data_IF_322717716738
#
_entry.id   IF_322717716738
#
_cell.length_a   1.000
_cell.length_b   1.000
_cell.length_c   1.000
_cell.angle_alpha   90.00
_cell.angle_beta   90.00
_cell.angle_gamma   90.00
#
_symmetry.space_group_name_H-M   'P 1'
#
loop_
_entity.id
_entity.type
_entity.pdbx_description
1 polymer ?
#
# COMPACT_ATOMS: atom_id res chain seq x y z
N UNK A 1 -2.24 -6.96 14.16
CA UNK A 1 -1.82 -5.98 12.78
C UNK A 1 -1.26 -5.07 13.59
N UNK A 2 -1.93 -4.18 14.48
CA UNK A 2 -1.33 -2.87 14.50
C UNK A 2 0.64 -2.98 14.96
N UNK A 3 0.87 -4.22 15.64
CA UNK A 3 2.10 -4.31 16.24
C UNK A 3 3.09 -4.50 15.55
N UNK A 4 2.67 -5.65 14.09
CA UNK A 4 3.27 -5.78 12.87
C UNK A 4 3.78 -4.07 11.92
N UNK A 5 3.01 -3.57 12.17
CA UNK A 5 3.00 -2.11 11.59
C UNK A 5 3.61 -0.99 12.22
N UNK A 6 3.70 -0.83 13.61
CA UNK A 6 4.72 -0.33 14.36
C UNK A 6 6.14 -0.84 14.11
N UNK A 7 6.50 -2.15 14.26
CA UNK A 7 7.57 -2.91 14.05
C UNK A 7 8.56 -2.21 12.61
N UNK A 8 7.20 -2.64 11.40
CA UNK A 8 7.54 -1.98 10.06
C UNK A 8 8.44 -0.29 9.74
N UNK A 9 7.24 0.89 10.84
CA UNK A 9 7.86 2.04 10.83
C UNK A 9 8.58 1.86 11.39
N UNK A 10 9.06 1.29 13.00
CA UNK A 10 10.02 1.90 13.46
C UNK A 10 11.63 0.80 12.87
N UNK A 11 11.20 0.27 12.41
CA UNK A 11 12.63 -0.75 11.73
C UNK A 11 13.41 -0.52 10.54
N UNK A 12 12.46 0.63 9.97
CA UNK A 12 13.19 0.83 8.53
C UNK A 12 12.65 1.97 8.19
N UNK A 13 12.03 2.92 9.14
CA UNK A 13 11.39 4.19 9.11
C UNK A 13 10.56 4.36 8.09
N UNK A 14 9.67 3.05 7.58
CA UNK A 14 8.92 2.64 6.49
C UNK A 14 7.60 4.05 6.97
N UNK A 15 7.26 4.55 5.28
CA UNK A 15 6.05 5.29 5.33
C UNK A 15 5.16 4.55 5.12
N UNK A 16 4.13 4.81 5.75
CA UNK A 16 2.62 4.35 5.83
C UNK A 16 1.74 5.26 5.27
N UNK A 17 0.77 4.55 4.01
CA UNK A 17 -0.03 5.25 3.39
C UNK A 17 -1.53 4.09 3.69
N UNK A 18 -2.61 5.07 4.59
CA UNK A 18 -3.65 4.01 4.43
C UNK A 18 -4.80 4.23 3.22
N UNK A 19 -4.57 4.01 2.11
CA UNK A 19 -5.49 3.86 1.01
C UNK A 19 -6.86 3.33 1.44
N UNK A 20 -7.87 4.34 1.15
CA UNK A 20 -9.47 3.31 1.66
C UNK A 20 -10.93 3.61 0.23
N UNK A 21 -11.04 3.26 -0.07
CA UNK A 21 -12.36 3.47 -0.68
C UNK A 21 -13.86 3.66 -0.20
N UNK A 22 -13.59 4.44 1.40
CA UNK A 22 -14.61 5.04 2.31
C UNK A 22 -14.49 6.30 2.37
N UNK A 23 -15.58 7.18 2.32
CA UNK A 23 -15.76 8.60 1.85
C UNK A 23 -14.87 9.08 3.23
N UNK A 24 -14.46 10.07 2.15
CA UNK A 24 -13.25 10.99 3.15
C UNK A 24 -13.50 12.06 4.73
N UNK A 25 -15.01 11.92 4.83
CA UNK A 25 -15.94 12.56 5.70
C UNK A 25 -15.86 11.48 7.00
N UNK A 26 -15.35 10.33 6.65
CA UNK A 26 -15.12 9.29 7.82
C UNK A 26 -13.92 9.81 8.09
N UNK A 27 -13.10 10.18 7.80
CA UNK A 27 -11.61 10.55 8.23
C UNK A 27 -11.10 10.56 9.64
N UNK A 28 -12.00 11.95 10.85
CA UNK A 28 -11.64 11.71 11.58
C UNK A 28 -11.72 10.76 12.73
N UNK A 29 -13.18 9.88 12.02
CA UNK A 29 -13.63 8.34 12.86
C UNK A 29 -12.41 7.51 13.07
N UNK A 30 -11.83 7.31 11.63
CA UNK A 30 -11.14 6.36 10.92
C UNK A 30 -9.42 6.87 11.99
N UNK A 31 -8.81 8.10 12.12
CA UNK A 31 -8.03 8.66 12.65
C UNK A 31 -7.92 8.11 14.01
N UNK A 32 -8.82 8.32 15.03
CA UNK A 32 -9.17 7.95 16.30
C UNK A 32 -9.23 6.87 16.26
N UNK A 33 -9.90 5.79 15.98
CA UNK A 33 -9.58 4.32 15.83
C UNK A 33 -8.13 3.93 15.57
N UNK A 34 -7.74 4.58 14.22
CA UNK A 34 -5.91 3.86 14.33
C UNK A 34 -5.21 4.22 15.65
N UNK A 35 -5.37 5.66 16.09
CA UNK A 35 -4.58 6.07 17.19
C UNK A 35 -5.15 5.02 18.34
N UNK A 36 -6.51 5.04 18.70
CA UNK A 36 -6.65 3.99 20.09
C UNK A 36 -6.31 2.23 20.04
N UNK A 37 -6.31 1.98 18.28
CA UNK A 37 -5.65 1.02 18.10
C UNK A 37 -4.45 0.63 18.34
N UNK A 38 -3.40 1.84 18.14
CA UNK A 38 -1.98 2.32 18.39
C UNK A 38 -1.17 1.82 16.84
N UNK A 39 -2.06 1.96 15.98
CA UNK A 39 -1.43 1.58 14.76
C UNK A 39 -0.38 3.05 14.34
N UNK A 40 0.44 2.63 13.39
CA UNK A 40 1.32 3.64 12.88
C UNK A 40 0.74 4.85 12.62
N UNK A 41 1.49 6.29 12.70
CA UNK A 41 0.84 7.49 11.50
C UNK A 41 1.29 7.35 10.44
N UNK A 42 0.58 7.82 8.90
CA UNK A 42 0.59 7.50 8.22
C UNK A 42 -0.51 8.71 7.09
N UNK A 43 0.13 8.99 6.06
CA UNK A 43 -0.82 9.35 4.92
C UNK A 43 -1.98 8.98 4.79
N UNK A 44 -3.44 9.50 4.59
CA UNK A 44 -4.67 9.14 4.26
C UNK A 44 -4.93 9.39 2.87
N UNK A 45 -5.70 8.43 2.27
CA UNK A 45 -5.95 8.84 0.91
C UNK A 45 -7.03 8.15 0.60
N UNK A 46 -8.33 9.27 0.89
CA UNK A 46 -9.77 8.88 1.21
C UNK A 46 -10.68 8.78 -0.01
N UNK A 47 -11.82 7.94 -0.38
CA UNK A 47 -12.52 8.68 -1.32
C UNK A 47 -13.33 9.58 -1.26
N UNK A 48 -13.39 11.12 -2.14
CA UNK A 48 -13.87 11.95 -1.63
C UNK A 48 -15.49 12.16 -2.30
N UNK A 49 -16.65 11.71 -1.29
CA UNK A 49 -17.97 11.59 -2.20
C UNK A 49 -18.44 12.82 -2.38
N UNK A 50 -19.02 13.35 -3.37
CA UNK A 50 -19.37 15.17 -3.68
C UNK A 50 -20.67 14.84 -3.60
N UNK A 51 -21.01 15.19 -1.87
CA UNK A 51 -22.47 15.12 -2.14
C UNK A 51 -23.39 16.55 -2.55
N UNK A 52 -23.12 17.15 -2.83
CA UNK A 52 -23.55 19.16 -3.44
C UNK A 52 -23.29 18.94 -4.93
N UNK A 53 -24.31 18.91 -5.77
CA UNK A 53 -24.70 19.35 -7.08
C UNK A 53 -26.01 20.42 -7.05
N UNK A 54 -26.50 20.58 -8.72
CA UNK A 54 -27.87 21.49 -8.25
C UNK A 54 -29.07 20.80 -8.32
N UNK A 55 -29.13 19.67 -8.75
CA UNK A 55 -29.62 18.56 -9.24
C UNK A 55 -30.51 17.22 -7.28
N UNK A 56 -31.08 17.77 -6.80
CA UNK A 56 -31.46 16.78 -5.92
C UNK A 56 -31.52 15.13 -6.06
N UNK A 57 -32.14 15.04 -7.30
CA UNK A 57 -32.58 13.68 -7.91
C UNK A 57 -30.98 13.26 -7.83
N UNK A 58 -29.87 13.62 -8.07
CA UNK A 58 -28.72 13.54 -8.15
C UNK A 58 -27.69 12.67 -6.87
N UNK A 59 -27.96 12.79 -6.19
CA UNK A 59 -27.91 12.07 -4.63
C UNK A 59 -28.12 10.64 -4.25
N UNK A 60 -28.93 10.42 -4.93
CA UNK A 60 -29.17 8.69 -4.64
C UNK A 60 -28.15 7.91 -5.60
N UNK A 61 -28.07 8.60 -7.13
CA UNK A 61 -27.32 7.86 -8.10
C UNK A 61 -25.84 8.31 -7.70
N UNK A 62 -25.80 9.40 -6.89
CA UNK A 62 -23.95 9.54 -6.38
C UNK A 62 -23.74 8.32 -5.50
N UNK A 63 -24.67 7.89 -4.41
CA UNK A 63 -24.43 7.51 -3.29
C UNK A 63 -24.45 5.65 -3.79
N UNK A 64 -24.94 5.58 -4.67
CA UNK A 64 -25.33 4.15 -5.98
C UNK A 64 -24.02 4.34 -6.26
N UNK A 65 -23.26 5.05 -7.53
CA UNK A 65 -22.07 4.95 -8.31
C UNK A 65 -20.66 5.03 -6.97
N UNK A 66 -21.04 5.41 -5.84
CA UNK A 66 -19.79 5.42 -4.67
C UNK A 66 -19.64 4.30 -4.60
N UNK A 67 -20.88 3.16 -4.14
CA UNK A 67 -21.20 2.22 -4.13
C UNK A 67 -20.41 0.97 -4.81
N UNK A 68 -20.59 1.09 -6.17
CA UNK A 68 -19.80 0.04 -6.66
C UNK A 68 -18.38 0.27 -6.66
N UNK A 69 -18.58 -1.18 -6.83
CA UNK A 69 -17.09 -1.78 -6.72
C UNK A 69 -16.05 -1.19 -7.39
N UNK A 70 -16.51 -1.17 -9.31
CA UNK A 70 -15.68 -0.51 -10.43
C UNK A 70 -15.22 0.83 -9.69
N UNK A 71 -15.95 1.64 -8.80
CA UNK A 71 -15.59 2.98 -8.51
C UNK A 71 -14.56 2.55 -7.30
N UNK A 72 -14.66 1.55 -6.28
CA UNK A 72 -13.69 1.84 -5.20
C UNK A 72 -12.37 1.36 -5.83
N UNK A 73 -12.41 0.09 -7.05
CA UNK A 73 -11.05 -0.20 -7.71
C UNK A 73 -10.28 0.80 -8.05
N UNK A 74 -11.13 1.85 -9.24
CA UNK A 74 -10.30 2.88 -9.83
C UNK A 74 -9.91 3.60 -9.20
N UNK A 75 -10.51 3.99 -8.06
CA UNK A 75 -9.98 5.05 -7.04
C UNK A 75 -8.73 4.47 -6.31
N UNK A 76 -8.47 3.19 -5.64
CA UNK A 76 -7.29 2.57 -5.23
C UNK A 76 -6.02 2.44 -6.44
N UNK A 77 -6.59 1.93 -7.68
CA UNK A 77 -5.44 1.88 -8.61
C UNK A 77 -5.13 3.62 -9.01
N UNK A 78 -5.97 4.04 -9.49
CA UNK A 78 -4.95 5.44 -9.23
C UNK A 78 -4.82 6.22 -7.95
N UNK A 79 -4.70 6.26 -6.90
CA UNK A 79 -3.88 6.39 -5.74
C UNK A 79 -2.71 5.66 -5.74
N UNK A 80 -2.57 4.53 -5.93
CA UNK A 80 -1.60 3.65 -5.57
C UNK A 80 -1.02 4.48 -6.79
N UNK A 81 -0.59 4.68 -8.05
CA UNK A 81 -0.42 4.98 -9.17
C UNK A 81 0.43 6.04 -9.18
N UNK A 82 -0.60 7.78 -8.70
CA UNK A 82 0.02 8.54 -8.19
C UNK A 82 1.22 8.87 -6.93
N UNK A 83 1.10 7.81 -5.86
CA UNK A 83 2.03 7.41 -4.83
C UNK A 83 3.47 7.16 -5.48
N UNK A 84 3.13 5.44 -6.22
CA UNK A 84 4.50 5.36 -7.27
C UNK A 84 4.97 6.14 -8.04
N UNK A 85 4.22 7.32 -9.01
CA UNK A 85 4.72 7.79 -9.64
C UNK A 85 5.68 8.99 -9.05
N UNK A 86 5.02 9.94 -8.20
CA UNK A 86 5.63 10.48 -7.23
C UNK A 86 6.73 10.53 -6.11
N UNK A 87 7.15 9.44 -5.95
CA UNK A 87 8.01 8.71 -4.85
C UNK A 87 8.85 8.14 -6.00
N UNK A 88 9.92 8.92 -5.03
CA UNK A 88 11.85 8.37 -5.99
C UNK A 88 11.56 7.08 -6.21
N UNK A 89 12.65 7.26 -7.49
CA UNK A 89 12.33 5.70 -7.91
C UNK A 89 13.60 4.33 -7.16
N UNK A 90 14.09 5.15 -6.35
CA UNK A 90 15.06 3.81 -5.55
C UNK A 90 14.19 3.26 -4.33
N UNK A 91 12.63 4.05 -4.08
CA UNK A 91 11.78 3.41 -3.30
C UNK A 91 10.94 2.15 -3.36
N UNK A 92 11.01 1.17 -2.71
CA UNK A 92 10.43 -0.30 -3.10
C UNK A 92 9.30 0.14 -2.21
N UNK A 93 8.27 -0.80 -2.28
CA UNK A 93 6.39 -0.63 -1.63
C UNK A 93 6.27 -2.16 -1.21
N UNK A 94 5.66 -1.76 -0.24
CA UNK A 94 5.17 -3.55 0.35
C UNK A 94 3.23 -3.24 0.31
N UNK A 95 2.98 -3.93 -0.04
CA UNK A 95 1.23 -3.95 -0.30
C UNK A 95 0.60 -4.63 0.97
N UNK A 96 -0.08 -4.49 1.52
CA UNK A 96 -1.37 -5.45 2.47
C UNK A 96 -2.70 -4.55 2.28
N UNK A 97 -3.70 -5.71 1.74
CA UNK A 97 -5.08 -5.65 1.53
C UNK A 97 -5.63 -6.90 2.14
N UNK A 98 -6.94 -6.65 1.80
CA UNK A 98 -7.81 -7.48 2.41
C UNK A 98 -8.48 -8.57 1.14
N UNK A 99 -8.56 -9.88 1.36
CA UNK A 99 -9.24 -10.67 0.02
C UNK A 99 -10.72 -10.51 0.25
N UNK A 100 -11.42 -9.79 1.48
CA UNK A 100 -13.21 -9.17 1.14
C UNK A 100 -12.98 -8.17 -0.03
N UNK A 101 -12.29 -7.67 -0.22
CA UNK A 101 -12.01 -6.58 -1.12
C UNK A 101 -11.31 -6.99 -2.75
N UNK A 102 -11.25 -5.98 -3.98
CA UNK A 102 -10.91 -6.14 -4.65
C UNK A 102 -9.19 -5.86 -4.65
N UNK A 103 -8.25 -5.79 -3.57
CA UNK A 103 -7.06 -5.61 -3.13
C UNK A 103 -6.29 -6.80 -3.86
N UNK A 104 -6.86 -8.12 -3.96
CA UNK A 104 -5.44 -8.66 -4.75
C UNK A 104 -5.27 -8.37 -6.40
N UNK A 105 -6.89 -7.85 -7.16
CA UNK A 105 -6.94 -7.60 -8.54
C UNK A 105 -5.80 -6.42 -8.42
N UNK A 106 -6.28 -5.61 -7.73
CA UNK A 106 -5.55 -3.78 -7.64
C UNK A 106 -3.92 -4.19 -7.40
N UNK A 107 -3.97 -4.81 -6.45
CA UNK A 107 -1.93 -5.22 -6.28
C UNK A 107 -1.80 -5.96 -7.11
N UNK A 108 -1.90 -6.90 -8.12
CA UNK A 108 -1.70 -7.93 -9.10
C UNK A 108 -1.76 -7.09 -10.36
N UNK A 109 -2.58 -6.16 -10.63
CA UNK A 109 -2.51 -4.91 -12.04
C UNK A 109 -1.38 -4.46 -11.27
N UNK A 110 -1.08 -3.51 -10.21
CA UNK A 110 -0.34 -2.72 -9.72
C UNK A 110 1.49 -3.11 -9.99
N UNK A 111 1.45 -4.55 -9.57
CA UNK A 111 2.34 -5.12 -9.42
C UNK A 111 2.95 -5.81 -10.82
N UNK A 112 2.27 -5.97 -12.04
CA UNK A 112 2.64 -6.17 -12.93
C UNK A 112 2.82 -4.75 -14.04
N UNK A 113 2.36 -3.70 -13.92
CA UNK A 113 2.66 -2.20 -13.93
C UNK A 113 4.43 -1.76 -13.65
N UNK A 114 4.46 -1.99 -12.54
CA UNK A 114 5.50 -1.18 -11.86
C UNK A 114 6.93 -2.55 -11.37
N UNK A 115 7.05 -3.82 -11.93
CA UNK A 115 7.19 -4.83 -11.26
C UNK A 115 8.92 -4.82 -10.18
N UNK A 116 9.43 -3.84 -10.56
CA UNK A 116 10.64 -3.80 -10.03
C UNK A 116 10.35 -2.66 -8.77
N UNK A 117 9.42 -1.91 -8.70
CA UNK A 117 9.11 -1.15 -7.29
C UNK A 117 8.55 -1.90 -6.44
N UNK A 118 7.76 -2.82 -6.69
CA UNK A 118 6.93 -4.03 -5.92
C UNK A 118 7.55 -4.87 -5.21
N UNK A 119 7.93 -4.94 -4.09
CA UNK A 119 8.77 -5.65 -3.30
C UNK A 119 8.13 -6.92 -2.59
N UNK A 120 6.78 -6.90 -2.38
CA UNK A 120 6.09 -8.04 -1.72
C UNK A 120 4.43 -7.07 -1.37
N UNK A 121 3.73 -8.18 -1.66
CA UNK A 121 2.00 -7.89 -1.08
C UNK A 121 1.38 -9.40 -0.32
N UNK A 122 0.42 -8.63 0.42
CA UNK A 122 0.14 -9.68 1.31
C UNK A 122 -1.40 -9.36 1.67
N UNK A 123 -1.72 -10.23 1.42
CA UNK A 123 -3.51 -10.52 1.38
C UNK A 123 -3.50 -11.24 2.74
N UNK A 124 -4.78 -9.97 3.35
CA UNK A 124 -5.53 -10.64 4.93
C UNK A 124 -6.25 -11.73 4.28
N UNK A 125 -6.67 -13.06 4.64
CA UNK A 125 -7.81 -13.74 4.12
C UNK A 125 -8.61 -13.14 5.54
N UNK A 126 -9.84 -13.04 4.60
CA UNK A 126 -11.08 -12.27 5.47
C UNK A 126 -12.04 -13.15 5.51
N UNK A 127 -12.25 -13.88 6.64
CA UNK A 127 -13.72 -15.03 6.71
C UNK A 127 -15.24 -14.82 6.05
N UNK A 128 -15.63 -15.59 5.25
CA UNK A 128 -16.85 -15.15 4.51
C UNK A 128 -16.66 -14.16 3.53
N UNK A 129 -15.47 -14.38 3.12
CA UNK A 129 -14.74 -13.13 2.29
C UNK A 129 -14.99 -14.20 0.31
N UNK A 130 -14.32 -13.76 -0.26
CA UNK A 130 -14.40 -14.39 -1.68
C UNK A 130 -12.90 -14.75 -1.87
N UNK A 131 -12.78 -15.82 -0.98
CA UNK A 131 -11.10 -16.76 -0.90
C UNK A 131 -10.95 -17.76 -1.52
N UNK A 132 -11.20 -17.45 -3.13
CA UNK A 132 -11.14 -18.42 -4.44
C UNK A 132 -9.50 -18.47 -4.60
N UNK A 133 -8.68 -19.71 -4.32
CA UNK A 133 -7.29 -19.53 -4.67
C UNK A 133 -6.96 -19.43 -6.14
N UNK A 134 -7.94 -20.09 -6.69
CA UNK A 134 -7.96 -19.83 -8.74
C UNK A 134 -8.43 -18.28 -8.93
N UNK A 135 -9.04 -17.10 -8.02
CA UNK A 135 -9.21 -15.89 -7.78
C UNK A 135 -7.61 -15.33 -7.55
N UNK A 136 -7.10 -15.60 -6.51
CA UNK A 136 -5.20 -15.49 -6.80
C UNK A 136 -4.63 -15.47 -7.21
N UNK A 137 -5.10 -16.64 -8.19
CA UNK A 137 -3.92 -17.38 -9.02
C UNK A 137 -4.02 -16.08 -10.23
N UNK A 138 -5.38 -15.99 -10.80
CA UNK A 138 -5.43 -15.37 -11.75
C UNK A 138 -5.22 -13.76 -11.48
N UNK A 139 -5.57 -12.86 -9.93
CA UNK A 139 -5.02 -12.09 -9.18
C UNK A 139 -3.47 -11.36 -9.87
N UNK A 140 -2.97 -12.44 -9.19
CA UNK A 140 -1.20 -12.56 -9.35
C UNK A 140 -0.54 -13.00 -10.54
N UNK A 141 -1.37 -13.38 -11.15
CA UNK A 141 -1.06 -14.09 -12.75
C UNK A 141 0.41 -13.61 -12.98
N UNK A 142 1.32 -14.04 -13.96
CA UNK A 142 2.89 -13.47 -14.47
C UNK A 142 3.16 -12.31 -13.39
N UNK A 143 3.27 -12.54 -11.99
CA UNK A 143 3.77 -12.14 -10.64
C UNK A 143 4.55 -13.61 -9.77
N UNK A 144 5.89 -13.28 -10.04
CA UNK A 144 6.53 -14.25 -9.19
C UNK A 144 5.77 -15.14 -7.66
N UNK A 145 5.78 -16.30 -7.27
CA UNK A 145 5.22 -16.48 -6.23
C UNK A 145 5.79 -16.15 -4.93
N UNK A 146 7.14 -15.78 -5.13
CA UNK A 146 7.43 -15.48 -3.35
C UNK A 146 7.36 -13.73 -3.50
N UNK A 147 6.99 -12.83 -3.99
CA UNK A 147 6.36 -11.75 -4.23
C UNK A 147 4.91 -11.25 -3.25
N UNK A 148 4.40 -12.48 -3.24
CA UNK A 148 2.77 -12.61 -2.69
C UNK A 148 2.63 -13.71 -1.64
N UNK A 149 2.19 -13.50 -0.46
CA UNK A 149 1.18 -13.86 0.30
C UNK A 149 0.36 -13.98 0.73
N UNK A 150 -0.90 -14.76 0.88
CA UNK A 150 -2.18 -14.78 1.45
C UNK A 150 -1.75 -15.74 3.10
N UNK A 151 -2.11 -14.65 4.05
CA UNK A 151 -2.32 -14.66 5.72
C UNK A 151 -3.70 -15.04 6.39
N UNK A 152 -3.55 -15.33 7.27
CA UNK A 152 -4.49 -15.64 8.50
C UNK A 152 -4.36 -14.72 9.72
N UNK A 153 -3.24 -14.84 10.22
CA UNK A 153 -2.83 -13.94 11.52
C UNK A 153 -1.86 -13.18 10.86
N UNK A 154 -1.66 -12.16 12.01
CA UNK A 154 -0.62 -11.12 12.25
C UNK A 154 0.89 -11.56 12.21
N UNK A 155 1.08 -12.65 12.95
CA UNK A 155 2.33 -13.33 13.20
C UNK A 155 2.84 -13.73 12.04
N UNK A 156 1.92 -14.54 10.95
CA UNK A 156 2.59 -15.14 9.64
C UNK A 156 3.74 -13.88 8.94
N UNK A 157 3.45 -12.59 9.25
CA UNK A 157 3.94 -11.35 9.00
C UNK A 157 5.31 -11.28 9.32
N UNK A 158 6.12 -10.78 8.21
CA UNK A 158 8.29 -10.87 8.98
C UNK A 158 7.89 -9.44 9.95
N UNK A 159 8.97 -9.61 11.04
CA UNK A 159 8.93 -8.34 11.95
C UNK A 159 9.92 -7.23 11.33
N UNK A 160 10.64 -7.71 10.33
CA UNK A 160 11.23 -6.98 8.91
C UNK A 160 10.93 -7.59 7.76
N UNK A 161 10.79 -5.99 7.40
CA UNK A 161 9.95 -6.19 5.73
C UNK A 161 11.38 -5.91 5.18
N UNK A 162 12.50 -5.55 5.15
CA UNK A 162 14.29 -5.49 4.31
C UNK A 162 15.05 -5.69 5.22
N UNK A 163 16.06 -7.01 4.55
CA UNK A 163 17.15 -7.18 6.01
C UNK A 163 18.16 -5.74 5.25
N UNK A 164 18.75 -5.54 5.97
CA UNK A 164 20.25 -4.95 6.05
C UNK A 164 20.88 -4.77 5.36
N UNK A 165 21.16 -5.85 4.46
CA UNK A 165 22.22 -5.83 3.31
C UNK A 165 21.50 -5.78 2.05
N UNK A 166 20.00 -5.63 1.91
CA UNK A 166 19.23 -5.60 0.47
C UNK A 166 19.53 -4.28 0.65
N UNK A 167 21.11 -3.74 0.33
CA UNK A 167 21.62 -2.59 -0.12
C UNK A 167 21.44 -2.60 -2.01
N UNK A 168 19.81 -2.78 -2.53
CA UNK A 168 19.66 -2.54 -3.98
C UNK A 168 20.87 -2.08 -4.74
N UNK A 169 21.52 -2.64 -5.49
CA UNK A 169 22.36 -2.51 -6.71
C UNK A 169 20.98 -1.29 -7.85
N UNK A 170 21.37 -0.18 -7.44
CA UNK A 170 21.17 0.91 -8.33
C UNK A 170 21.95 0.53 -10.04
N UNK A 171 21.24 0.66 -10.59
CA UNK A 171 21.91 0.18 -12.21
C UNK A 171 23.16 0.64 -12.11
N UNK A 172 24.10 0.40 -12.02
CA UNK A 172 25.59 0.16 -12.65
C UNK A 172 25.58 0.72 -14.08
N UNK A 173 25.45 2.02 -13.78
CA UNK A 173 25.64 3.26 -15.29
C UNK A 173 27.27 2.15 -15.90
N UNK A 174 27.18 1.79 -17.14
CA UNK A 174 28.09 1.25 -17.75
C UNK A 174 29.67 2.57 -18.15
N UNK A 175 29.01 3.67 -18.17
CA UNK A 175 29.85 4.64 -18.33
C UNK A 175 30.12 5.71 -17.08
N UNK A 176 31.19 5.08 -16.58
CA UNK A 176 31.61 6.29 -15.60
C UNK A 176 33.47 5.45 -15.06
N UNK A 177 34.36 5.28 -16.11
CA UNK A 177 35.82 5.17 -16.52
C UNK A 177 36.16 6.66 -16.14
N UNK A 178 36.04 7.22 -15.30
CA UNK A 178 37.25 8.94 -15.33
C UNK A 178 37.55 9.12 -13.55
N UNK A 179 38.55 9.41 -12.72
CA UNK A 179 38.85 9.85 -12.25
C UNK A 179 38.75 10.36 -10.63
N UNK A 180 39.69 9.52 -9.66
CA UNK A 180 39.89 8.99 -8.49
C UNK A 180 40.13 10.26 -7.31
N UNK A 181 39.30 11.58 -6.95
CA UNK A 181 39.83 12.77 -6.71
C UNK A 181 38.96 13.31 -5.84
N UNK A 182 37.16 12.66 -5.76
CA UNK A 182 36.64 13.51 -5.62
C UNK A 182 36.19 12.69 -4.18
N UNK A 183 36.85 11.77 -3.56
CA UNK A 183 36.27 11.24 -2.19
C UNK A 183 36.51 11.89 -1.15
N UNK A 184 36.23 13.20 -0.42
CA UNK A 184 36.51 14.02 0.38
C UNK A 184 35.34 14.99 0.53
N UNK A 185 34.53 15.24 -0.76
CA UNK A 185 33.33 16.12 -0.48
C UNK A 185 31.94 15.07 -0.64
N UNK A 186 32.45 13.51 -1.25
CA UNK A 186 30.85 12.87 -1.21
C UNK A 186 30.21 12.37 0.08
N UNK A 187 30.61 12.72 1.40
CA UNK A 187 30.55 12.04 2.58
C UNK A 187 29.50 12.80 3.42
N UNK A 188 29.13 14.14 2.98
CA UNK A 188 28.53 14.92 3.03
C UNK A 188 27.10 14.57 2.59
N UNK A 189 26.97 14.16 0.75
CA UNK A 189 25.55 13.64 0.44
C UNK A 189 25.28 12.27 0.76
N UNK A 190 26.26 11.69 1.58
CA UNK A 190 26.11 10.09 1.62
C UNK A 190 24.54 9.59 3.08
N UNK A 191 24.39 10.76 3.25
CA UNK A 191 23.42 11.44 5.16
C UNK A 191 22.12 11.13 3.85
N UNK A 192 21.77 10.88 2.85
CA UNK A 192 20.51 11.50 2.39
C UNK A 192 19.95 10.23 1.37
N UNK A 193 20.84 9.25 1.51
CA UNK A 193 20.20 7.95 0.61
C UNK A 193 19.64 6.79 1.47
N UNK A 194 19.18 7.05 2.93
CA UNK A 194 18.03 6.00 3.64
C UNK A 194 17.35 5.94 2.25
N UNK A 195 17.08 4.94 1.91
CA UNK A 195 15.95 4.09 0.99
C UNK A 195 14.76 4.44 1.93
N UNK A 196 13.71 5.06 1.89
CA UNK A 196 12.42 4.57 2.53
C UNK A 196 11.39 3.71 1.96
N UNK A 197 11.10 3.10 2.72
CA UNK A 197 9.61 1.34 2.12
C UNK A 197 8.34 2.03 2.30
N UNK A 198 7.69 2.34 1.26
CA UNK A 198 5.91 2.46 1.16
C UNK A 198 5.01 1.43 1.28
N UNK A 199 4.38 1.52 2.98
CA UNK A 199 3.57 0.72 3.06
C UNK A 199 1.71 0.75 2.69
N UNK A 200 1.54 0.19 1.68
CA UNK A 200 -0.10 0.41 1.45
C UNK A 200 -0.84 -0.63 2.33
N UNK A 201 -1.61 0.10 3.08
CA UNK A 201 -3.06 0.04 3.73
C UNK A 201 -4.16 -0.31 3.18
N UNK A 202 -4.94 -1.05 2.37
CA UNK A 202 -6.49 -1.21 2.08
C UNK A 202 -6.50 -1.67 3.24
N UNK A 203 -7.51 -0.76 4.70
CA UNK A 203 -8.56 -1.64 5.13
C UNK A 203 -9.41 -0.29 5.87
N UNK A 204 -10.87 -0.54 5.66
CA UNK A 204 -11.68 -1.21 7.31
C UNK A 204 -13.35 -1.90 6.87
N UNK A 205 -13.05 -2.98 7.43
CA UNK A 205 -14.26 -3.57 6.95
C UNK A 205 -14.74 -3.72 8.96
N UNK A 206 -15.43 -2.71 9.17
CA UNK A 206 -16.25 -1.99 10.51
C UNK A 206 -17.09 -3.44 10.66
N UNK A 207 -16.79 -4.89 11.42
CA UNK A 207 -17.70 -5.66 11.47
C UNK A 207 -17.92 -5.28 13.04
N UNK A 208 -19.61 -4.36 13.00
CA UNK A 208 -20.51 -3.83 13.97
C UNK A 208 -21.06 -5.56 14.47
N UNK A 209 -20.14 -5.90 15.48
CA UNK A 209 -20.89 -6.75 16.29
C UNK A 209 -21.47 -6.29 17.07
N UNK A 210 -22.62 -5.70 17.35
CA UNK A 210 -23.62 -5.09 17.90
C UNK A 210 -24.11 -6.73 19.24
N UNK A 211 -23.25 -6.04 20.28
CA UNK A 211 -23.54 -6.65 21.45
C UNK A 211 -25.03 -5.65 21.68
#
# INVERSE_FOLDING_TARGET
MSDVYQSWQSSHKCLIHYVSAMPSQLYYITQKFLNKEKFPGGSFHMRHLKLVGPDKYDLIKKILDFAKQDASQKHKLRVIQDILDHAPITQQFTMVGDSGELDPEIYGEIARNYPDRIKMIFIRHVEGGKNDDNRFQVAFNDIPNNKWKVFNKANELPHKLYDDNDIDDAPINPNNDLDNEINVISLSTSLFYNIYSVLFISYFTMTYNFC
#
